data_IF_986609871304
#
_entry.id   IF_986609871304
#
_cell.length_a   1.000
_cell.length_b   1.000
_cell.length_c   1.000
_cell.angle_alpha   90.00
_cell.angle_beta   90.00
_cell.angle_gamma   90.00
#
_symmetry.space_group_name_H-M   'P 1'
#
loop_
_entity.id
_entity.type
_entity.pdbx_description
1 polymer ?
#
# COMPACT_ATOMS: atom_id res chain seq x y z
N UNK A 1 21.50 -2.10 -15.21
CA UNK A 1 20.19 -2.84 -14.21
C UNK A 1 20.04 -2.18 -12.98
N UNK A 2 18.82 -1.17 -12.97
CA UNK A 2 18.58 -0.38 -11.71
C UNK A 2 18.38 -1.65 -10.64
N UNK A 3 19.20 -1.61 -9.44
CA UNK A 3 19.16 -1.83 -8.24
C UNK A 3 17.62 -1.86 -7.43
N UNK A 4 16.87 -2.87 -7.20
CA UNK A 4 15.51 -2.75 -6.95
C UNK A 4 14.62 -4.10 -5.89
N UNK A 5 14.16 -3.66 -5.04
CA UNK A 5 13.23 -4.75 -4.87
C UNK A 5 12.00 -4.54 -4.30
N UNK A 6 11.24 -5.77 -4.41
CA UNK A 6 9.74 -5.11 -4.43
C UNK A 6 9.26 -6.39 -3.18
N UNK A 7 7.74 -5.51 -2.58
CA UNK A 7 7.19 -7.05 -2.52
C UNK A 7 5.75 -7.05 -3.84
N UNK A 8 4.91 -8.67 -3.73
CA UNK A 8 4.35 -8.93 -4.50
C UNK A 8 2.88 -8.30 -3.77
N UNK A 9 2.60 -7.36 -4.39
CA UNK A 9 1.60 -6.93 -4.12
C UNK A 9 0.14 -7.53 -3.32
N UNK A 10 -0.34 -8.23 -3.87
CA UNK A 10 -1.37 -9.21 -3.17
C UNK A 10 -0.91 -9.88 -1.90
N UNK A 11 0.03 -10.56 -1.75
CA UNK A 11 0.66 -11.30 -0.96
C UNK A 11 0.73 -9.80 0.52
N UNK A 12 1.10 -8.87 0.41
CA UNK A 12 1.62 -7.69 0.78
C UNK A 12 0.01 -7.68 1.50
N UNK A 13 -0.91 -7.02 0.35
CA UNK A 13 -2.41 -6.76 0.82
C UNK A 13 -2.82 -8.08 1.99
N UNK A 14 -2.64 -8.74 1.38
CA UNK A 14 -3.89 -10.23 2.28
C UNK A 14 -2.70 -10.46 3.47
N UNK A 15 -1.89 -10.11 4.25
CA UNK A 15 -1.18 -9.73 5.28
C UNK A 15 -1.74 -8.18 5.63
N UNK A 16 -1.36 -7.32 5.12
CA UNK A 16 -2.03 -5.97 6.03
C UNK A 16 -3.24 -6.19 6.46
N UNK A 17 -4.49 -6.86 5.20
CA UNK A 17 -5.80 -6.79 5.79
C UNK A 17 -6.16 -7.97 6.70
N UNK A 18 -5.19 -9.30 6.90
CA UNK A 18 -5.67 -10.65 8.18
C UNK A 18 -4.84 -10.11 9.26
N UNK A 19 -3.71 -9.23 9.36
CA UNK A 19 -3.58 -8.48 10.70
C UNK A 19 -4.35 -7.95 10.92
N UNK A 20 -5.41 -7.01 10.27
CA UNK A 20 -6.52 -5.76 10.79
C UNK A 20 -7.49 -6.37 10.79
N UNK A 21 -7.66 -7.69 10.73
CA UNK A 21 -8.93 -8.01 10.99
C UNK A 21 -8.67 -9.05 12.12
N UNK A 22 -7.80 -9.46 12.15
CA UNK A 22 -7.16 -10.15 13.21
C UNK A 22 -7.71 -8.87 14.90
N UNK A 23 -7.23 -7.92 14.55
CA UNK A 23 -7.22 -7.00 15.23
C UNK A 23 -8.47 -6.44 15.55
N UNK A 24 -9.63 -6.68 14.77
CA UNK A 24 -10.76 -6.05 14.71
C UNK A 24 -11.77 -6.93 14.75
N UNK A 25 -11.58 -8.38 15.21
CA UNK A 25 -12.46 -9.36 15.37
C UNK A 25 -13.65 -9.09 16.33
N UNK A 26 -13.04 -8.32 17.17
CA UNK A 26 -14.46 -8.50 17.87
C UNK A 26 -15.75 -7.65 17.30
N UNK A 27 -15.28 -6.20 16.15
CA UNK A 27 -16.09 -5.47 15.21
C UNK A 27 -16.35 -6.24 13.87
N UNK A 28 -15.34 -7.37 13.44
CA UNK A 28 -15.92 -8.29 12.36
C UNK A 28 -16.92 -9.42 12.33
N UNK A 29 -16.96 -9.78 13.58
CA UNK A 29 -17.73 -11.44 13.66
C UNK A 29 -19.12 -11.15 14.11
N UNK A 30 -19.15 -10.14 14.44
CA UNK A 30 -20.88 -9.46 15.20
C UNK A 30 -21.71 -9.32 13.72
N UNK A 31 -20.86 -8.77 12.84
CA UNK A 31 -21.04 -8.17 11.45
C UNK A 31 -22.44 -9.03 10.73
N UNK A 32 -23.62 -8.37 10.11
CA UNK A 32 -24.34 -9.56 9.92
C UNK A 32 -23.81 -9.85 8.05
N UNK A 33 -24.35 -10.63 7.56
CA UNK A 33 -24.16 -11.49 6.27
C UNK A 33 -23.64 -10.23 4.90
N UNK A 34 -24.99 -9.56 5.38
CA UNK A 34 -25.06 -8.43 4.42
C UNK A 34 -23.75 -7.26 4.18
N UNK A 35 -23.35 -6.94 5.43
CA UNK A 35 -22.43 -6.30 5.82
C UNK A 35 -21.00 -6.64 5.51
N UNK A 36 -20.97 -8.02 5.75
CA UNK A 36 -19.45 -8.84 5.40
C UNK A 36 -19.41 -8.74 4.02
N UNK A 37 -20.58 -8.96 3.07
CA UNK A 37 -20.15 -8.72 1.69
C UNK A 37 -19.78 -7.87 1.16
N UNK A 38 -20.09 -6.91 1.31
CA UNK A 38 -19.66 -5.21 1.10
C UNK A 38 -18.34 -4.56 2.21
N UNK A 39 -17.10 -5.30 2.44
CA UNK A 39 -16.62 -5.23 3.42
C UNK A 39 -15.44 -4.23 2.19
N UNK A 40 -15.04 -3.08 2.23
CA UNK A 40 -13.76 -2.39 1.45
C UNK A 40 -12.77 -1.53 2.41
N UNK A 41 -11.37 -1.93 2.44
CA UNK A 41 -10.44 -1.32 3.16
C UNK A 41 -9.77 -0.03 1.76
N UNK A 42 -10.05 0.87 2.15
CA UNK A 42 -9.57 2.14 1.77
C UNK A 42 -8.24 2.64 2.06
N UNK A 43 -7.13 2.68 1.27
CA UNK A 43 -5.48 2.61 1.60
C UNK A 43 -5.42 4.71 0.81
N UNK A 44 -4.59 5.32 1.27
CA UNK A 44 -3.89 6.05 0.57
C UNK A 44 -2.43 5.49 0.16
N UNK A 45 -1.65 5.33 -1.24
CA UNK A 45 -0.49 5.31 -1.58
C UNK A 45 0.23 6.62 -2.61
N UNK A 46 1.39 6.26 -2.78
CA UNK A 46 2.37 7.28 -3.46
C UNK A 46 3.49 7.09 -3.56
N UNK A 47 4.47 8.22 -4.06
CA UNK A 47 5.87 7.49 -4.19
C UNK A 47 6.71 8.99 -4.02
N UNK A 48 8.16 8.55 -2.96
CA UNK A 48 8.83 9.58 -3.02
C UNK A 48 10.30 9.35 -3.36
N UNK A 49 11.11 10.16 -3.03
CA UNK A 49 12.70 10.15 -3.93
C UNK A 49 13.25 10.94 -2.66
N UNK A 50 14.36 10.38 -2.14
CA UNK A 50 15.00 10.97 -1.18
C UNK A 50 16.86 10.54 -1.37
N UNK A 51 18.12 11.55 -1.41
CA UNK A 51 18.92 11.55 -1.12
C UNK A 51 19.64 11.14 0.43
N UNK A 52 20.50 10.12 -0.16
CA UNK A 52 21.36 9.12 1.37
C UNK A 52 22.61 9.28 1.32
N UNK A 53 23.25 8.72 1.79
CA UNK A 53 24.97 8.72 2.18
C UNK A 53 25.51 7.14 1.30
N UNK A 54 25.87 7.59 -0.18
CA UNK A 54 26.78 6.54 -0.30
C UNK A 54 27.45 5.24 0.97
N UNK A 55 27.15 4.16 0.53
CA UNK A 55 27.66 3.02 0.98
C UNK A 55 29.13 3.26 0.69
N UNK A 56 30.42 3.24 1.19
CA UNK A 56 32.01 3.13 0.44
C UNK A 56 32.56 1.86 0.42
N UNK A 57 31.77 1.47 -0.71
CA UNK A 57 32.07 0.24 -1.48
C UNK A 57 32.74 0.44 -2.39
N UNK A 58 33.89 -0.39 -2.88
CA UNK A 58 34.43 -0.37 -4.12
C UNK A 58 33.30 -0.73 -5.29
N UNK A 59 33.02 0.00 -6.42
CA UNK A 59 31.75 -0.03 -6.86
C UNK A 59 32.69 -0.77 -8.02
N UNK A 60 31.45 -1.66 -8.97
CA UNK A 60 31.66 -2.42 -10.24
C UNK A 60 31.34 -1.67 -11.03
N UNK A 61 30.51 -0.52 -10.99
CA UNK A 61 30.61 0.28 -12.75
C UNK A 61 29.60 2.12 -11.52
N UNK A 62 29.76 3.16 -12.31
CA UNK A 62 29.24 4.14 -11.98
C UNK A 62 27.44 4.24 -11.96
N UNK A 63 27.47 2.91 -12.51
CA UNK A 63 26.01 2.92 -12.83
C UNK A 63 25.10 2.37 -11.22
N UNK A 64 25.98 1.87 -10.52
CA UNK A 64 25.42 1.04 -9.35
C UNK A 64 25.65 2.57 -8.33
N UNK A 65 25.13 4.03 -8.56
CA UNK A 65 25.30 4.90 -7.64
C UNK A 65 23.76 4.83 -6.46
N UNK A 66 24.19 4.06 -5.28
CA UNK A 66 23.30 4.17 -4.33
C UNK A 66 22.85 5.31 -3.06
N UNK A 67 23.46 6.75 -4.35
CA UNK A 67 23.00 8.17 -3.39
C UNK A 67 21.70 8.72 -3.17
N UNK A 68 21.10 7.58 -3.93
CA UNK A 68 19.36 8.18 -4.09
C UNK A 68 18.41 6.83 -4.01
N UNK A 69 17.54 6.96 -3.17
CA UNK A 69 16.22 6.41 -3.37
C UNK A 69 15.19 6.41 -4.02
N UNK A 70 14.69 5.60 -4.71
CA UNK A 70 12.96 5.97 -5.01
C UNK A 70 11.90 4.99 -4.40
N UNK A 71 11.09 5.26 -3.84
CA UNK A 71 10.40 4.29 -2.73
C UNK A 71 9.17 4.35 -3.08
N UNK A 72 8.02 3.59 -3.20
CA UNK A 72 6.31 3.36 -2.72
C UNK A 72 5.78 2.69 -2.00
N UNK A 73 4.86 3.61 -1.47
CA UNK A 73 4.52 2.41 -0.35
C UNK A 73 3.15 3.40 0.16
N UNK A 74 1.81 2.20 0.54
CA UNK A 74 0.78 2.73 0.60
C UNK A 74 0.34 2.74 2.22
N UNK A 75 -0.74 3.54 2.90
CA UNK A 75 -1.06 3.30 4.11
C UNK A 75 -2.56 2.90 4.12
N UNK A 76 -3.07 1.62 4.97
CA UNK A 76 -4.26 1.65 5.26
C UNK A 76 -5.06 2.51 5.82
N UNK A 77 -6.02 3.53 5.54
CA UNK A 77 -6.79 4.35 6.06
C UNK A 77 -8.14 3.92 7.22
N UNK A 78 -9.15 3.56 6.55
CA UNK A 78 -10.44 3.09 6.96
C UNK A 78 -10.91 1.47 5.96
N UNK A 79 -11.76 0.65 6.92
CA UNK A 79 -12.49 -0.55 6.79
C UNK A 79 -13.83 0.18 6.90
N UNK A 80 -14.17 0.06 5.73
CA UNK A 80 -16.14 0.17 6.18
C UNK A 80 -16.59 -0.98 5.04
N UNK A 81 -17.78 -0.86 5.30
CA UNK A 81 -19.38 -1.75 5.46
C UNK A 81 -20.13 -1.15 4.61
N UNK A 82 -20.24 -1.27 3.26
CA UNK A 82 -21.79 -0.84 2.52
C UNK A 82 -21.87 0.03 1.22
N UNK A 83 -22.52 -0.49 0.04
CA UNK A 83 -22.40 0.68 -0.79
C UNK A 83 -23.16 1.90 -0.98
N UNK A 84 -23.58 2.06 -0.27
CA UNK A 84 -24.84 2.82 -0.08
C UNK A 84 -25.25 3.92 1.20
N UNK A 85 -25.04 3.03 2.41
CA UNK A 85 -24.70 4.34 3.64
C UNK A 85 -23.22 3.53 4.11
N UNK A 86 -22.21 3.91 3.35
CA UNK A 86 -20.86 3.67 4.35
C UNK A 86 -20.94 3.48 5.47
N UNK A 87 -21.10 2.26 6.68
CA UNK A 87 -20.46 2.19 8.07
C UNK A 87 -19.11 2.05 7.96
N UNK A 88 -18.54 2.87 8.70
CA UNK A 88 -17.21 3.00 9.02
C UNK A 88 -16.92 2.14 10.20
N UNK A 89 -16.00 1.11 10.29
CA UNK A 89 -15.95 0.20 10.89
C UNK A 89 -14.79 0.22 11.86
N UNK A 90 -13.48 0.71 10.84
CA UNK A 90 -12.24 1.01 11.77
C UNK A 90 -11.88 2.57 10.73
N UNK A 91 -11.02 3.17 11.59
CA UNK A 91 -10.00 4.25 11.12
C UNK A 91 -8.85 4.36 11.63
N UNK A 92 -7.70 4.44 10.88
CA UNK A 92 -6.07 4.35 11.21
C UNK A 92 -6.41 5.60 12.42
N UNK A 93 -5.58 5.53 13.67
CA UNK A 93 -5.82 6.31 14.46
C UNK A 93 -4.62 7.08 13.97
N UNK A 94 -3.84 7.31 13.42
CA UNK A 94 -2.01 8.02 13.05
C UNK A 94 -1.59 7.86 11.55
N UNK A 95 -2.77 8.43 10.56
CA UNK A 95 -2.86 8.41 9.23
C UNK A 95 -1.49 8.77 8.54
N UNK A 96 -0.66 9.13 9.35
CA UNK A 96 0.36 9.99 8.79
C UNK A 96 1.65 8.98 9.64
N UNK A 97 1.66 8.01 10.73
CA UNK A 97 2.48 7.54 11.05
C UNK A 97 3.49 6.59 10.11
N UNK A 98 4.83 6.39 9.81
CA UNK A 98 5.41 5.87 9.39
C UNK A 98 5.04 4.17 10.19
N UNK A 99 4.56 3.96 10.95
CA UNK A 99 4.52 2.64 11.66
C UNK A 99 3.10 2.22 10.15
N UNK A 100 1.99 2.92 10.36
CA UNK A 100 1.34 2.34 9.23
C UNK A 100 1.39 1.97 7.50
N UNK A 101 2.58 2.94 7.68
CA UNK A 101 3.50 2.90 6.17
C UNK A 101 4.04 1.47 5.48
N UNK A 102 3.11 0.84 4.45
CA UNK A 102 3.43 -0.47 3.97
C UNK A 102 4.31 -0.26 2.79
N UNK A 103 5.59 -0.44 3.18
CA UNK A 103 6.82 -0.54 1.18
C UNK A 103 6.05 -1.58 0.62
N UNK A 104 6.28 -0.87 -0.66
CA UNK A 104 5.36 -1.81 -1.66
C UNK A 104 6.72 -2.34 -2.32
N UNK A 105 7.80 -0.83 -3.27
CA UNK A 105 8.51 -1.40 -3.54
C UNK A 105 9.76 0.03 -3.04
N UNK A 106 11.25 -0.27 -3.66
CA UNK A 106 12.09 0.37 -3.48
C UNK A 106 13.45 0.16 -3.90
N UNK A 107 13.16 1.38 -4.97
CA UNK A 107 14.94 1.50 -6.55
C UNK A 107 15.91 2.44 -5.86
N UNK A 108 17.87 2.27 -6.12
CA UNK A 108 18.10 3.18 -5.88
C UNK A 108 18.80 4.24 -7.12
N UNK A 109 17.53 4.54 -7.32
CA UNK A 109 18.10 5.38 -8.72
C UNK A 109 17.39 6.93 -7.92
N UNK A 110 17.62 7.81 -8.84
CA UNK A 110 17.11 9.57 -8.30
C UNK A 110 15.44 9.51 -8.97
N UNK A 111 14.65 9.94 -8.17
CA UNK A 111 13.67 10.35 -8.45
C UNK A 111 13.64 11.78 -10.04
N UNK A 112 13.02 10.96 -10.74
CA UNK A 112 12.64 12.33 -12.10
C UNK A 112 11.42 11.99 -12.51
N UNK A 113 10.61 12.86 -13.64
CA UNK A 113 9.39 12.44 -13.84
C UNK A 113 9.12 11.41 -14.82
N UNK A 114 9.92 10.89 -15.77
CA UNK A 114 9.96 9.29 -16.08
C UNK A 114 9.69 8.52 -15.24
N UNK A 115 10.68 8.39 -14.17
CA UNK A 115 10.47 7.60 -13.04
C UNK A 115 9.55 7.51 -12.84
N UNK A 116 8.92 8.53 -11.96
CA UNK A 116 7.46 8.99 -11.41
C UNK A 116 6.50 8.43 -11.61
N UNK A 117 6.39 8.69 -13.28
CA UNK A 117 5.43 8.05 -14.05
C UNK A 117 5.22 6.65 -14.20
N UNK A 118 6.37 6.00 -14.88
CA UNK A 118 6.30 4.59 -14.61
C UNK A 118 5.55 3.92 -13.31
N UNK A 119 6.64 3.89 -12.51
CA UNK A 119 6.18 3.33 -11.60
C UNK A 119 4.47 3.52 -10.78
N UNK A 120 4.09 4.78 -11.07
CA UNK A 120 2.68 5.69 -10.75
C UNK A 120 1.73 4.18 -11.81
N UNK A 121 2.39 4.29 -13.44
CA UNK A 121 1.28 3.67 -14.07
C UNK A 121 1.43 2.20 -14.33
N UNK A 122 2.52 1.62 -13.30
CA UNK A 122 2.92 0.10 -12.98
C UNK A 122 2.01 0.09 -11.91
N UNK A 123 2.28 0.76 -11.01
CA UNK A 123 1.31 0.63 -9.72
C UNK A 123 -0.01 0.45 -9.78
N UNK A 124 -0.76 1.44 -10.72
CA UNK A 124 -2.09 1.62 -10.47
C UNK A 124 -2.55 0.31 -11.66
N UNK A 125 -1.93 -0.42 -12.57
CA UNK A 125 -2.19 -1.82 -13.26
C UNK A 125 -2.26 -2.74 -12.18
N UNK A 126 -0.97 -2.57 -11.52
CA UNK A 126 -1.10 -4.03 -10.44
C UNK A 126 -2.58 -3.60 -9.52
N UNK A 127 -2.88 -2.30 -9.02
CA UNK A 127 -3.99 -2.42 -8.18
C UNK A 127 -5.30 -2.50 -9.47
N UNK A 128 -5.13 -2.63 -10.82
CA UNK A 128 -6.74 -3.12 -11.29
C UNK A 128 -6.21 -4.69 -10.95
N UNK A 129 -5.70 -5.25 -11.09
CA UNK A 129 -5.42 -6.65 -10.92
C UNK A 129 -6.03 -7.66 -9.70
N UNK A 130 -5.65 -6.67 -8.48
CA UNK A 130 -5.87 -6.75 -7.54
C UNK A 130 -6.87 -8.28 -7.11
N UNK A 131 -7.43 -8.81 -6.51
CA UNK A 131 -8.67 -9.55 -6.00
C UNK A 131 -8.97 -9.22 -4.79
N UNK A 132 -10.19 -9.56 -3.97
CA UNK A 132 -10.77 -9.15 -2.84
C UNK A 132 -9.49 -10.04 -1.44
N UNK A 133 -8.81 -9.49 -0.64
CA UNK A 133 -8.62 -10.59 0.20
C UNK A 133 -9.72 -11.51 1.08
N UNK A 134 -9.55 -12.41 0.89
CA UNK A 134 -10.30 -13.62 1.66
C UNK A 134 -9.49 -13.97 3.39
N UNK A 135 -10.32 -13.52 4.53
CA UNK A 135 -9.92 -13.69 5.79
C UNK A 135 -11.19 -14.63 6.18
N UNK A 136 -10.56 -15.97 7.66
CA UNK A 136 -11.18 -16.56 8.15
C UNK A 136 -11.00 -16.16 9.48
N UNK A 137 -11.94 -15.41 10.44
CA UNK A 137 -11.97 -14.92 11.89
C UNK A 137 -12.70 -16.13 12.11
N UNK A 138 -12.36 -17.76 12.44
CA UNK A 138 -13.15 -18.20 13.82
C UNK A 138 -14.76 -18.81 13.13
N UNK A 139 -14.19 -19.06 12.21
CA UNK A 139 -15.39 -19.76 11.09
C UNK A 139 -16.50 -18.50 10.74
N UNK A 140 -15.92 -17.41 10.70
CA UNK A 140 -16.10 -16.37 9.63
C UNK A 140 -15.78 -15.82 8.74
N UNK A 141 -16.36 -15.88 7.29
CA UNK A 141 -15.62 -15.72 6.03
C UNK A 141 -15.42 -14.70 6.21
N UNK A 142 -14.43 -13.62 5.41
CA UNK A 142 -14.63 -12.12 5.07
C UNK A 142 -14.19 -11.81 3.55
N UNK A 143 -14.67 -11.05 3.06
CA UNK A 143 -14.06 -10.76 1.59
C UNK A 143 -13.66 -9.72 1.20
N UNK A 144 -12.41 -9.38 1.37
CA UNK A 144 -12.22 -7.76 1.98
C UNK A 144 -11.72 -7.21 0.59
N UNK A 145 -12.60 -5.98 -0.48
CA UNK A 145 -12.28 -5.85 -1.17
C UNK A 145 -11.21 -4.32 -1.17
N UNK A 146 -10.23 -3.90 -2.08
CA UNK A 146 -9.27 -2.72 -1.86
C UNK A 146 -9.70 -1.80 -2.60
N UNK A 147 -9.59 -0.33 -1.93
CA UNK A 147 -10.10 0.52 -2.75
C UNK A 147 -8.34 1.69 -2.30
N UNK A 148 -7.66 1.67 -3.43
CA UNK A 148 -6.40 2.97 -3.33
C UNK A 148 -6.91 4.37 -3.97
N UNK A 149 -6.12 5.15 -2.99
CA UNK A 149 -6.76 6.74 -3.68
C UNK A 149 -5.22 6.94 -3.51
N UNK A 150 -4.65 7.83 -4.68
CA UNK A 150 -3.39 8.31 -4.68
C UNK A 150 -3.01 9.85 -4.41
N UNK A 151 -2.57 9.66 -3.03
CA UNK A 151 -2.37 11.53 -2.53
C UNK A 151 -1.34 11.41 -1.56
N UNK A 152 0.05 10.42 -1.54
CA UNK A 152 0.81 10.24 -1.08
C UNK A 152 2.01 10.99 -2.19
N UNK A 153 1.91 12.03 -2.65
CA UNK A 153 2.84 12.61 -3.65
C UNK A 153 2.99 14.34 -3.46
N UNK A 154 3.82 14.35 -3.91
CA UNK A 154 4.56 16.28 -3.90
C UNK A 154 3.42 17.13 -4.90
N UNK A 155 3.37 17.96 -4.93
CA UNK A 155 2.95 18.82 -5.76
C UNK A 155 3.29 19.08 -6.92
N UNK A 156 4.75 18.39 -7.08
CA UNK A 156 5.09 18.18 -8.50
C UNK A 156 4.62 17.56 -9.21
N UNK A 157 3.87 16.50 -9.03
CA UNK A 157 3.69 15.21 -9.48
C UNK A 157 2.44 15.85 -10.40
N UNK A 158 2.05 16.75 -10.39
CA UNK A 158 0.50 17.11 -10.80
C UNK A 158 1.02 18.72 -11.64
N UNK A 159 2.08 19.28 -11.66
CA UNK A 159 2.49 19.87 -12.19
C UNK A 159 3.30 19.56 -13.94
#
# INVERSE_FOLDING_TARGET
>A
MVTSTSAQLQPLMDVTVRRLSEYLEEVLIPLKEKERDCLTIISKWGCDGSQQSQFKRKSVSDIDSNSSIFQSCFVPLQLVSGDKNEKVLWNNPTPSSPRFCRPIRFCFIKETNDVTEEEITHLKSAFTSLVPTEVDLGGTKLLIKHKFIMTMVDGKVYE
#
